data_IF_686469398803
#
_entry.id   IF_686469398803
#
_cell.length_a   1.000
_cell.length_b   1.000
_cell.length_c   1.000
_cell.angle_alpha   90.00
_cell.angle_beta   90.00
_cell.angle_gamma   90.00
#
_symmetry.space_group_name_H-M   'P 1'
#
loop_
_entity.id
_entity.type
_entity.pdbx_description
1 polymer ?
#
# COMPACT_ATOMS: atom_id res chain seq x y z
N UNK A 1 -1.93 8.53 -14.44
CA UNK A 1 -1.63 8.44 -13.25
C UNK A 1 -0.69 8.91 -12.69
N UNK A 2 -0.91 9.29 -11.21
CA UNK A 2 0.17 10.31 -10.26
C UNK A 2 0.06 9.45 -8.62
N UNK A 3 1.07 9.37 -7.96
CA UNK A 3 0.97 8.75 -6.47
C UNK A 3 1.43 9.86 -5.65
N UNK A 4 0.53 9.81 -4.48
CA UNK A 4 0.76 10.51 -3.44
C UNK A 4 1.18 9.45 -2.33
N UNK A 5 2.68 10.32 -2.17
CA UNK A 5 3.09 9.72 -0.84
C UNK A 5 3.86 10.38 0.67
N UNK A 6 4.59 9.59 1.55
CA UNK A 6 4.70 10.77 2.28
C UNK A 6 3.89 11.88 2.77
N UNK A 7 4.56 12.93 3.55
CA UNK A 7 3.73 13.89 3.99
C UNK A 7 2.68 14.41 3.24
N UNK A 8 2.77 14.03 2.23
CA UNK A 8 1.30 15.12 1.22
C UNK A 8 0.39 14.08 1.12
N UNK A 9 0.44 12.57 1.77
CA UNK A 9 -0.50 12.32 1.88
C UNK A 9 -1.38 12.52 3.26
N UNK A 10 -0.81 13.12 4.61
CA UNK A 10 -1.43 13.96 5.27
C UNK A 10 -1.92 15.19 5.28
N UNK A 11 -1.53 15.87 4.43
CA UNK A 11 -1.91 16.98 3.74
C UNK A 11 -3.33 17.01 2.91
N UNK A 12 -3.32 15.96 2.14
CA UNK A 12 -4.72 15.67 1.18
C UNK A 12 -5.96 14.33 1.88
N UNK A 13 -5.43 13.68 2.52
CA UNK A 13 -6.36 12.96 3.06
C UNK A 13 -7.31 13.18 3.68
N UNK A 14 -7.91 14.27 4.45
CA UNK A 14 -9.21 15.02 4.59
C UNK A 14 -9.57 16.47 3.34
N UNK A 15 -9.16 16.57 2.33
CA UNK A 15 -9.48 16.98 1.14
C UNK A 15 -10.78 16.44 0.36
N UNK A 16 -11.54 17.05 -0.04
CA UNK A 16 -12.46 16.35 -1.31
C UNK A 16 -11.58 16.24 -2.51
N UNK A 17 -12.09 15.54 -3.54
CA UNK A 17 -11.36 14.56 -4.33
C UNK A 17 -11.07 15.68 -5.33
N UNK A 18 -12.13 16.44 -5.87
CA UNK A 18 -12.02 18.31 -6.72
C UNK A 18 -10.89 18.48 -5.88
N UNK A 19 -10.70 18.72 -4.85
CA UNK A 19 -9.72 19.99 -4.19
C UNK A 19 -8.00 18.90 -4.94
N UNK A 20 -8.23 17.91 -4.60
CA UNK A 20 -6.60 17.63 -5.01
C UNK A 20 -6.92 17.05 -6.26
N UNK A 21 -7.55 16.67 -7.28
CA UNK A 21 -7.34 16.81 -8.93
C UNK A 21 -7.22 18.38 -9.12
N UNK A 22 -7.84 19.38 -8.61
CA UNK A 22 -7.15 20.73 -9.02
C UNK A 22 -5.55 21.17 -8.88
N UNK A 23 -5.62 20.26 -7.13
CA UNK A 23 -4.12 20.42 -7.41
C UNK A 23 -2.83 19.44 -8.10
N UNK A 24 -3.44 18.35 -8.88
CA UNK A 24 -2.77 17.86 -9.42
C UNK A 24 -2.89 18.56 -10.91
N UNK A 25 -4.23 19.01 -11.51
CA UNK A 25 -3.87 20.00 -12.41
C UNK A 25 -3.34 21.18 -12.68
N UNK A 26 -3.03 21.70 -11.52
CA UNK A 26 -2.07 23.23 -11.56
C UNK A 26 -0.75 22.59 -12.03
N UNK A 27 -0.14 21.60 -10.70
CA UNK A 27 1.20 20.54 -11.42
C UNK A 27 0.90 20.47 -13.06
N UNK A 28 0.31 20.07 -13.52
CA UNK A 28 0.50 19.62 -14.91
C UNK A 28 0.52 20.68 -15.77
N UNK A 29 -0.19 21.79 -15.09
CA UNK A 29 -0.02 23.29 -16.51
C UNK A 29 1.05 23.64 -16.04
N UNK A 30 1.49 23.70 -14.83
CA UNK A 30 3.16 24.29 -14.25
C UNK A 30 4.07 23.54 -15.10
N UNK A 31 4.04 22.32 -15.18
CA UNK A 31 4.94 21.15 -15.90
C UNK A 31 5.18 21.64 -17.56
N UNK A 32 3.70 22.06 -18.26
CA UNK A 32 3.40 21.74 -19.49
C UNK A 32 3.38 23.91 -20.04
N UNK A 33 3.51 24.30 -19.55
CA UNK A 33 3.15 25.80 -19.75
C UNK A 33 3.47 25.89 -21.19
N UNK A 34 3.86 26.09 -22.10
CA UNK A 34 4.03 25.78 -23.19
C UNK A 34 2.34 25.23 -24.64
N UNK A 35 1.85 24.96 -23.70
CA UNK A 35 0.68 24.19 -24.28
C UNK A 35 -0.67 24.47 -23.37
N UNK A 36 -1.83 24.10 -23.96
CA UNK A 36 -2.82 23.93 -23.19
C UNK A 36 -2.87 22.57 -22.81
N UNK A 37 -3.18 22.59 -21.67
CA UNK A 37 -3.62 21.27 -20.66
C UNK A 37 -5.17 21.15 -20.74
N UNK A 38 -5.94 20.17 -21.10
CA UNK A 38 -7.01 20.41 -20.99
C UNK A 38 -7.67 19.92 -19.42
N UNK A 39 -9.10 19.93 -19.50
CA UNK A 39 -9.86 19.28 -18.32
C UNK A 39 -9.68 17.79 -18.02
N UNK A 40 -9.67 17.53 -17.05
CA UNK A 40 -10.15 16.09 -17.24
C UNK A 40 -11.28 15.23 -16.79
N UNK A 41 -11.58 14.47 -18.19
CA UNK A 41 -13.02 14.08 -18.26
C UNK A 41 -13.43 13.09 -17.10
N UNK A 42 -13.03 12.31 -16.39
CA UNK A 42 -12.89 12.03 -15.50
C UNK A 42 -11.66 11.44 -14.73
N UNK A 43 -11.59 11.25 -13.65
CA UNK A 43 -10.72 11.02 -12.38
C UNK A 43 -11.61 9.72 -11.65
N UNK A 44 -10.55 9.69 -10.76
CA UNK A 44 -10.58 8.66 -9.59
C UNK A 44 -9.69 9.06 -8.55
N UNK A 45 -9.73 8.94 -7.26
CA UNK A 45 -8.68 9.19 -6.08
C UNK A 45 -9.22 7.38 -5.28
N UNK A 46 -7.92 6.80 -4.47
CA UNK A 46 -8.33 5.85 -3.75
C UNK A 46 -7.89 6.71 -2.54
N UNK A 47 -8.94 5.92 -1.45
CA UNK A 47 -8.58 6.44 -0.24
C UNK A 47 -8.32 4.84 0.72
N UNK A 48 -7.71 4.56 0.65
CA UNK A 48 -6.61 3.25 1.05
C UNK A 48 -6.67 3.48 2.68
N UNK A 49 -5.97 4.79 2.77
CA UNK A 49 -6.18 4.70 4.29
C UNK A 49 -7.28 4.99 5.23
N UNK A 50 -8.57 5.11 4.81
CA UNK A 50 -9.75 5.21 5.37
C UNK A 50 -10.80 3.49 5.11
N UNK A 51 -9.80 3.13 4.02
CA UNK A 51 -10.82 1.59 4.22
C UNK A 51 -10.38 1.34 5.34
N UNK A 52 -11.43 0.94 6.27
CA UNK A 52 -11.89 0.01 7.56
C UNK A 52 -11.21 -1.25 7.66
N UNK A 53 -11.00 -2.55 6.06
CA UNK A 53 -10.25 -3.27 5.86
C UNK A 53 -8.76 -3.22 5.71
N UNK A 54 -8.20 -2.28 5.15
CA UNK A 54 -7.19 -2.11 4.56
C UNK A 54 -6.24 -1.32 5.36
N UNK A 55 -6.52 -0.07 5.68
CA UNK A 55 -5.88 0.98 6.23
C UNK A 55 -4.39 1.18 5.91
N UNK A 56 -3.71 0.54 4.95
CA UNK A 56 -2.49 1.15 4.51
C UNK A 56 -2.33 0.34 2.86
N UNK A 57 -0.72 1.18 2.38
CA UNK A 57 -0.91 0.32 0.95
C UNK A 57 0.08 -0.86 1.20
N UNK A 58 1.06 -0.81 1.70
CA UNK A 58 2.11 -1.91 2.48
C UNK A 58 3.03 -1.67 3.40
N UNK A 59 3.07 -2.72 3.62
CA UNK A 59 4.29 -2.42 5.15
C UNK A 59 5.77 -1.83 4.93
N UNK A 60 6.17 -1.47 5.58
CA UNK A 60 7.73 -1.30 5.62
C UNK A 60 8.13 -1.38 7.30
N UNK A 61 10.00 -1.19 7.26
CA UNK A 61 10.47 -1.70 8.62
C UNK A 61 10.88 0.45 8.91
N UNK A 62 10.08 0.29 10.10
CA UNK A 62 10.26 1.41 10.70
C UNK A 62 11.34 2.03 11.64
N UNK A 63 12.03 3.07 11.63
CA UNK A 63 13.36 2.92 12.64
C UNK A 63 13.37 2.38 13.61
N UNK A 64 14.10 1.89 13.71
CA UNK A 64 14.69 0.70 15.37
C UNK A 64 14.14 -1.19 15.13
N UNK A 65 13.52 -1.13 13.80
CA UNK A 65 13.08 -2.61 13.59
C UNK A 65 13.87 -3.09 12.79
N UNK A 66 13.36 -4.42 12.78
CA UNK A 66 14.41 -5.21 12.20
C UNK A 66 13.39 -6.19 10.77
N UNK A 67 13.62 -6.39 10.10
CA UNK A 67 13.36 -7.26 9.02
C UNK A 67 13.03 -9.23 9.48
N UNK A 68 13.64 -8.90 11.07
CA UNK A 68 13.24 -10.15 11.19
C UNK A 68 11.68 -10.52 11.74
N UNK A 69 10.96 -9.08 12.29
CA UNK A 69 9.65 -8.64 12.19
C UNK A 69 8.73 -9.50 10.92
N UNK A 70 9.33 -9.23 10.03
CA UNK A 70 8.18 -10.18 9.39
C UNK A 70 8.06 -11.64 9.53
N UNK A 71 9.03 -12.69 9.68
CA UNK A 71 9.50 -14.02 10.40
C UNK A 71 8.66 -14.40 11.40
N UNK A 72 8.63 -13.08 12.37
CA UNK A 72 8.07 -13.24 13.87
C UNK A 72 6.86 -13.12 13.68
N UNK A 73 5.93 -12.36 12.83
CA UNK A 73 4.66 -12.56 12.46
C UNK A 73 4.46 -13.60 11.79
N UNK A 74 5.06 -14.41 10.85
CA UNK A 74 5.04 -15.78 10.02
C UNK A 74 4.69 -16.84 10.71
N UNK A 75 5.40 -16.74 12.24
CA UNK A 75 5.26 -17.90 13.37
C UNK A 75 3.75 -18.30 13.32
N UNK A 76 3.52 -19.87 13.36
CA UNK A 76 2.09 -20.03 13.83
C UNK A 76 2.16 -20.12 15.05
N UNK A 77 0.81 -20.12 15.35
CA UNK A 77 0.62 -20.20 17.37
C UNK A 77 -0.29 -22.04 17.21
N UNK A 78 0.87 -22.75 18.01
CA UNK A 78 0.45 -23.82 18.10
C UNK A 78 0.14 -24.88 16.98
N UNK A 79 0.66 -24.91 15.86
CA UNK A 79 -0.21 -25.61 14.66
C UNK A 79 -1.33 -24.87 14.24
N UNK A 80 -2.39 -24.50 14.88
CA UNK A 80 -3.94 -24.22 14.97
C UNK A 80 -3.99 -22.62 13.88
N UNK A 81 -3.21 -21.25 14.39
CA UNK A 81 -3.73 -20.18 13.46
C UNK A 81 -2.12 -20.14 12.82
N UNK A 82 -2.13 -19.64 11.68
CA UNK A 82 -1.16 -19.38 10.69
C UNK A 82 -1.67 -18.02 9.95
N UNK A 83 -0.34 -17.28 10.17
CA UNK A 83 -0.29 -15.76 9.29
C UNK A 83 0.52 -15.93 7.80
N UNK A 84 -0.47 -15.55 7.26
CA UNK A 84 0.43 -14.73 5.71
C UNK A 84 -0.18 -13.57 4.92
N UNK A 85 0.27 -12.72 4.27
CA UNK A 85 0.27 -11.84 3.71
C UNK A 85 1.50 -10.90 3.36
N UNK A 86 1.41 -10.03 2.94
CA UNK A 86 2.79 -9.08 2.73
C UNK A 86 3.62 -8.94 3.78
N UNK A 87 2.97 -8.55 4.81
CA UNK A 87 3.69 -8.32 6.12
C UNK A 87 4.11 -9.64 6.62
N UNK A 88 4.19 -10.57 6.24
CA UNK A 88 4.48 -11.69 7.00
C UNK A 88 5.91 -12.19 5.97
N UNK A 89 6.17 -11.88 4.97
CA UNK A 89 7.43 -12.52 4.26
C UNK A 89 8.57 -11.09 3.67
N UNK A 90 9.43 -11.89 4.76
CA UNK A 90 10.60 -11.15 4.90
C UNK A 90 11.50 -10.85 3.53
N UNK A 91 11.31 -12.21 2.84
CA UNK A 91 12.20 -11.75 1.02
C UNK A 91 11.88 -11.00 -0.36
N UNK A 92 10.08 -10.90 -0.18
CA UNK A 92 9.49 -10.00 -0.73
C UNK A 92 7.94 -9.61 0.01
N UNK A 93 8.59 -8.44 0.87
CA UNK A 93 7.65 -7.69 1.39
C UNK A 93 6.72 -6.58 0.50
N UNK A 94 5.83 -6.33 0.81
CA UNK A 94 4.89 -5.60 -0.03
C UNK A 94 4.37 -5.53 -1.40
N UNK A 95 4.85 -6.89 -1.90
CA UNK A 95 4.78 -6.63 -2.97
C UNK A 95 3.48 -8.16 -3.01
N UNK A 96 2.22 -8.29 -4.14
CA UNK A 96 1.54 -9.11 -4.69
C UNK A 96 2.19 -10.64 -4.26
N UNK A 97 3.26 -11.03 -4.80
CA UNK A 97 3.48 -11.65 -5.17
C UNK A 97 4.48 -12.31 -3.89
N UNK A 98 4.77 -11.51 -2.73
CA UNK A 98 5.19 -12.25 -1.69
C UNK A 98 4.19 -11.75 -0.84
N UNK A 99 2.78 -11.82 -0.79
CA UNK A 99 1.04 -11.61 -0.25
C UNK A 99 1.04 -13.40 -0.94
N UNK A 100 1.13 -13.57 -2.17
CA UNK A 100 0.88 -15.00 -2.49
C UNK A 100 1.81 -16.18 -2.55
N UNK A 101 3.08 -15.58 -2.16
CA UNK A 101 3.84 -17.36 -2.24
C UNK A 101 3.35 -17.23 -0.37
N UNK A 102 3.68 -16.34 0.47
CA UNK A 102 3.22 -16.09 1.74
C UNK A 102 2.10 -17.53 2.22
N UNK A 103 0.99 -17.31 0.84
CA UNK A 103 -0.10 -18.32 1.34
C UNK A 103 0.55 -19.41 0.86
N UNK A 104 0.87 -19.80 0.02
CA UNK A 104 1.85 -20.84 -0.63
C UNK A 104 2.51 -21.16 0.82
N UNK A 105 3.16 -20.93 1.46
CA UNK A 105 3.99 -21.19 2.43
C UNK A 105 3.20 -22.25 3.27
N UNK A 106 2.10 -21.18 4.00
CA UNK A 106 1.30 -21.50 5.06
C UNK A 106 0.08 -22.53 4.93
N UNK A 107 0.26 -22.54 2.99
CA UNK A 107 -0.97 -23.84 2.78
C UNK A 107 -0.25 -25.17 2.82
N UNK A 108 1.11 -25.25 2.31
CA UNK A 108 2.18 -26.16 2.75
C UNK A 108 2.09 -26.81 4.27
N UNK A 109 1.98 -25.52 4.73
CA UNK A 109 2.34 -25.92 6.91
C UNK A 109 1.20 -26.93 7.03
N UNK A 110 0.10 -26.43 6.47
CA UNK A 110 -0.80 -26.66 6.81
C UNK A 110 -1.78 -28.36 6.45
N UNK A 111 -0.97 -28.18 5.18
CA UNK A 111 -0.98 -30.02 4.34
C UNK A 111 0.09 -30.72 5.25
N UNK A 112 0.93 -30.38 6.34
CA UNK A 112 1.94 -31.13 6.59
C UNK A 112 1.70 -31.53 8.38
N UNK A 113 0.59 -31.01 8.96
CA UNK A 113 -0.41 -31.52 9.79
C UNK A 113 -0.71 -32.65 10.04
#
# INVERSE_FOLDING_TARGET
MSVITGEAVALVKDLEEKAVVQLCMNVLRELFKEQEVPDPLKFFMTHWSKDVWSQMSYSFVKTGGSGEAYDIIAEDVQGKVFFAGEATNRHFPQTVTGAYLSGVREASKIAAL
#
